data_IF_789871869166
#
_entry.id   IF_789871869166
#
_cell.length_a   1.000
_cell.length_b   1.000
_cell.length_c   1.000
_cell.angle_alpha   90.00
_cell.angle_beta   90.00
_cell.angle_gamma   90.00
#
_symmetry.space_group_name_H-M   'P 1'
#
loop_
_entity.id
_entity.type
_entity.pdbx_description
1 polymer ?
#
# COMPACT_ATOMS: atom_id res chain seq x y z
N UNK A 1 -9.24 -9.04 71.05
CA UNK A 1 -8.91 -11.11 71.11
C UNK A 1 -8.86 -11.29 69.67
N UNK A 2 -7.80 -12.25 69.56
CA UNK A 2 -7.68 -13.08 68.89
C UNK A 2 -8.20 -12.64 67.23
N UNK A 3 -7.01 -13.36 66.22
CA UNK A 3 -6.07 -14.15 65.58
C UNK A 3 -7.13 -14.97 64.51
N UNK A 4 -7.25 -14.73 63.36
CA UNK A 4 -6.33 -15.54 62.96
C UNK A 4 -6.46 -15.89 61.21
N UNK A 5 -5.13 -15.70 60.82
CA UNK A 5 -4.60 -15.58 59.11
C UNK A 5 -4.59 -17.04 58.66
N UNK A 6 -4.85 -17.46 57.40
CA UNK A 6 -4.31 -18.46 56.61
C UNK A 6 -3.77 -17.69 55.35
N UNK A 7 -2.41 -17.26 55.05
CA UNK A 7 -1.64 -18.03 54.75
C UNK A 7 -1.72 -18.47 53.07
N UNK A 8 -2.02 -18.07 52.24
CA UNK A 8 -2.10 -18.80 50.65
C UNK A 8 -0.35 -18.46 50.61
N UNK A 9 0.33 -20.17 50.26
CA UNK A 9 0.95 -20.28 50.09
C UNK A 9 2.11 -20.14 48.17
N UNK A 10 2.62 -19.53 48.20
CA UNK A 10 3.76 -19.19 46.98
C UNK A 10 4.02 -20.59 46.30
N UNK A 11 3.53 -20.94 45.04
CA UNK A 11 4.03 -22.32 44.13
C UNK A 11 5.02 -21.26 43.25
N UNK A 12 6.04 -20.98 43.60
CA UNK A 12 7.26 -20.78 42.56
C UNK A 12 7.65 -22.73 42.18
N UNK A 13 7.18 -22.44 40.90
CA UNK A 13 7.50 -23.35 39.75
C UNK A 13 9.19 -23.23 39.07
N UNK A 14 10.25 -23.72 40.24
CA UNK A 14 11.06 -23.81 39.36
C UNK A 14 11.45 -24.61 38.27
N UNK A 15 11.71 -23.88 37.44
CA UNK A 15 12.47 -25.01 36.31
C UNK A 15 13.63 -24.48 35.80
N UNK A 16 14.13 -25.80 36.57
CA UNK A 16 15.34 -26.85 36.42
C UNK A 16 15.75 -26.90 35.14
N UNK A 17 16.58 -26.30 34.59
CA UNK A 17 17.79 -25.90 33.33
C UNK A 17 17.91 -27.48 33.32
N UNK A 18 18.08 -28.06 32.00
CA UNK A 18 18.38 -29.41 31.90
C UNK A 18 20.07 -29.13 31.37
N UNK A 19 20.81 -29.72 32.65
CA UNK A 19 22.64 -29.87 32.03
C UNK A 19 22.42 -30.27 30.71
N UNK A 20 23.62 -29.35 30.17
CA UNK A 20 23.87 -29.80 28.30
C UNK A 20 24.91 -30.68 28.66
N UNK A 21 24.74 -31.66 27.76
CA UNK A 21 25.74 -32.54 27.69
C UNK A 21 26.81 -31.93 26.87
N UNK A 22 28.16 -31.85 26.98
CA UNK A 22 29.35 -31.65 26.03
C UNK A 22 29.39 -32.38 24.71
N UNK A 23 29.45 -31.79 24.31
CA UNK A 23 29.51 -31.75 22.47
C UNK A 23 31.36 -32.94 22.56
N UNK A 24 31.60 -33.59 21.62
CA UNK A 24 32.92 -34.31 21.21
C UNK A 24 33.68 -32.84 20.89
N UNK A 25 35.16 -33.21 21.23
CA UNK A 25 35.88 -32.25 20.87
C UNK A 25 36.08 -32.01 19.03
N UNK A 26 35.59 -30.85 18.47
CA UNK A 26 35.56 -30.63 17.53
C UNK A 26 36.82 -30.71 17.08
N UNK A 27 37.91 -31.57 16.25
CA UNK A 27 39.06 -31.85 15.28
C UNK A 27 39.88 -30.34 15.26
N UNK A 28 40.87 -30.08 15.14
CA UNK A 28 42.06 -29.11 15.39
C UNK A 28 41.20 -28.04 14.10
N UNK A 29 40.83 -26.95 14.96
CA UNK A 29 40.20 -25.50 14.39
C UNK A 29 41.37 -25.13 13.38
N UNK A 30 41.73 -25.25 12.14
CA UNK A 30 42.62 -24.77 11.22
C UNK A 30 42.17 -22.91 11.34
N UNK A 31 43.43 -22.40 10.83
CA UNK A 31 43.28 -20.69 11.16
C UNK A 31 41.89 -19.90 10.12
N UNK A 32 40.72 -19.31 10.91
CA UNK A 32 40.21 -19.21 10.31
C UNK A 32 40.04 -18.48 8.79
N UNK A 33 39.22 -19.01 7.83
CA UNK A 33 39.17 -18.87 6.65
C UNK A 33 39.42 -17.06 6.27
N UNK A 34 39.95 -16.51 5.50
CA UNK A 34 40.30 -15.06 5.46
C UNK A 34 39.29 -15.38 3.93
N UNK A 35 37.73 -14.92 4.11
CA UNK A 35 37.32 -14.59 2.82
C UNK A 35 37.26 -13.54 2.46
N UNK A 36 38.07 -12.80 1.72
CA UNK A 36 37.72 -11.37 0.80
C UNK A 36 36.71 -10.87 -0.13
N UNK A 37 35.54 -10.72 0.62
CA UNK A 37 34.16 -10.15 -0.32
C UNK A 37 34.72 -8.75 -1.41
N UNK A 38 34.11 -9.38 -2.32
CA UNK A 38 34.07 -7.89 -3.56
C UNK A 38 33.70 -7.03 -2.21
N UNK A 39 33.99 -5.35 -2.97
CA UNK A 39 33.86 -4.19 -2.36
C UNK A 39 31.89 -4.39 -2.34
N UNK A 40 31.01 -4.36 -1.63
CA UNK A 40 29.62 -3.90 -1.98
C UNK A 40 29.28 -2.95 -2.94
N UNK A 41 29.12 -3.34 -4.14
CA UNK A 41 28.68 -2.45 -5.66
C UNK A 41 27.12 -1.14 -4.48
N UNK A 42 27.71 0.00 -4.55
CA UNK A 42 26.86 0.70 -4.26
C UNK A 42 25.60 0.72 -5.70
N UNK A 43 24.49 0.38 -5.16
CA UNK A 43 23.75 0.53 -6.18
C UNK A 43 23.23 1.87 -6.27
N UNK A 44 23.72 2.92 -6.78
CA UNK A 44 23.31 4.56 -6.32
C UNK A 44 21.68 4.62 -7.18
N UNK A 45 20.91 4.31 -6.78
CA UNK A 45 19.79 4.51 -7.00
C UNK A 45 18.74 5.86 -6.82
N UNK A 46 19.12 6.92 -7.95
CA UNK A 46 18.58 7.73 -7.42
C UNK A 46 17.05 8.28 -7.43
N UNK A 47 16.78 8.50 -6.18
CA UNK A 47 15.04 8.28 -6.70
C UNK A 47 14.61 9.19 -7.42
N UNK A 48 13.58 9.13 -8.03
CA UNK A 48 12.95 9.98 -9.02
C UNK A 48 12.39 10.94 -8.57
N UNK A 49 12.23 12.61 -9.24
CA UNK A 49 11.82 13.36 -9.11
C UNK A 49 10.33 13.42 -8.37
N UNK A 50 9.78 14.08 -7.22
CA UNK A 50 8.13 14.12 -6.54
C UNK A 50 7.50 14.31 -7.34
N UNK A 51 7.36 15.48 -8.26
CA UNK A 51 6.73 16.25 -8.59
C UNK A 51 7.25 16.45 -10.36
N UNK A 52 5.68 16.64 -10.81
CA UNK A 52 6.22 17.23 -12.23
C UNK A 52 6.69 19.08 -11.89
N UNK A 53 7.11 19.47 -13.51
CA UNK A 53 7.59 20.94 -13.43
C UNK A 53 6.72 21.88 -12.75
N UNK A 54 5.60 21.37 -12.81
CA UNK A 54 4.43 22.72 -12.07
C UNK A 54 3.95 21.67 -10.74
N UNK A 55 4.99 21.20 -10.21
CA UNK A 55 4.59 20.80 -8.98
C UNK A 55 3.73 19.68 -8.30
N UNK A 56 2.65 19.87 -8.90
CA UNK A 56 1.73 18.20 -9.32
C UNK A 56 2.30 17.08 -9.17
N UNK A 57 2.04 16.24 -8.26
CA UNK A 57 3.12 14.95 -7.64
C UNK A 57 2.63 13.86 -8.77
N UNK A 58 4.10 13.34 -9.34
CA UNK A 58 4.35 12.46 -9.78
C UNK A 58 3.60 11.04 -8.87
N UNK A 59 3.11 9.92 -10.22
CA UNK A 59 2.95 8.34 -9.11
C UNK A 59 4.07 8.26 -8.69
N UNK A 60 5.26 7.32 -9.59
CA UNK A 60 6.91 7.45 -9.00
C UNK A 60 7.40 7.95 -7.58
N UNK A 61 7.24 9.15 -8.07
CA UNK A 61 7.76 10.02 -6.96
C UNK A 61 6.90 9.83 -5.30
N UNK A 62 5.44 10.51 -5.39
CA UNK A 62 4.57 9.64 -4.34
C UNK A 62 4.86 8.51 -3.93
N UNK A 63 4.95 7.16 -4.68
CA UNK A 63 4.94 5.78 -4.35
C UNK A 63 6.73 5.35 -3.54
N UNK A 64 7.60 6.31 -4.05
CA UNK A 64 8.69 6.39 -3.05
C UNK A 64 9.30 6.80 -2.01
N UNK A 65 8.13 7.80 -1.75
CA UNK A 65 7.83 8.64 -0.69
C UNK A 65 6.80 8.80 0.01
N UNK A 66 6.22 7.49 -0.01
CA UNK A 66 4.59 6.96 0.39
C UNK A 66 4.39 7.51 1.69
N UNK A 67 5.54 7.58 2.69
CA UNK A 67 5.35 7.39 3.96
C UNK A 67 5.07 9.16 4.29
N UNK A 68 5.49 10.21 3.40
CA UNK A 68 5.56 11.60 3.52
C UNK A 68 4.10 11.98 3.16
N UNK A 69 3.09 11.27 2.47
CA UNK A 69 1.86 11.91 2.00
C UNK A 69 0.97 10.92 2.25
N UNK A 70 1.28 9.69 2.90
CA UNK A 70 0.04 8.78 3.71
C UNK A 70 -1.39 9.44 4.70
N UNK A 71 -2.27 9.38 4.68
CA UNK A 71 -3.29 10.03 4.99
C UNK A 71 -3.67 11.14 4.63
N UNK A 72 -2.93 12.02 3.55
CA UNK A 72 -3.38 13.25 3.02
C UNK A 72 -3.85 13.38 1.91
N UNK A 73 -4.63 14.50 1.65
CA UNK A 73 -5.50 15.19 0.63
C UNK A 73 -4.10 15.02 -0.18
N UNK A 74 -4.36 14.92 -1.88
CA UNK A 74 -3.04 15.37 -2.50
C UNK A 74 -4.08 15.58 -3.49
N UNK A 75 -2.82 15.80 -4.82
CA UNK A 75 -3.38 16.15 -6.14
C UNK A 75 -2.04 15.42 -6.88
N UNK A 76 -2.80 14.93 -7.61
CA UNK A 76 -1.53 13.46 -8.73
C UNK A 76 -1.70 13.25 -10.05
N UNK A 77 -0.65 13.51 -10.62
CA UNK A 77 -0.84 13.42 -12.43
C UNK A 77 -0.58 12.41 -12.89
N UNK A 78 -1.46 11.26 -13.85
CA UNK A 78 -0.76 10.27 -14.15
C UNK A 78 -1.53 10.02 -15.17
N UNK A 79 -1.55 8.80 -16.00
CA UNK A 79 -1.85 8.71 -16.97
C UNK A 79 -2.88 7.81 -16.99
N UNK A 80 -4.24 7.03 -16.76
CA UNK A 80 -4.74 5.78 -17.39
C UNK A 80 -3.98 4.43 -17.51
N UNK A 81 -3.33 3.53 -16.87
CA UNK A 81 -2.81 2.44 -17.46
C UNK A 81 -3.00 0.96 -17.81
N UNK A 82 -4.39 1.05 -16.84
CA UNK A 82 -5.20 -0.14 -16.71
C UNK A 82 -6.54 0.33 -16.19
N UNK A 83 -7.71 -0.65 -16.07
CA UNK A 83 -8.76 -0.28 -15.60
C UNK A 83 -9.31 -1.80 -14.70
N UNK A 84 -10.22 -2.04 -14.21
CA UNK A 84 -10.97 -3.09 -13.44
C UNK A 84 -11.62 -4.03 -14.39
N UNK A 85 -11.58 -4.91 -14.99
CA UNK A 85 -13.10 -5.58 -15.99
C UNK A 85 -13.20 -6.75 -15.23
N UNK A 86 -14.52 -6.60 -14.99
CA UNK A 86 -15.00 -7.49 -14.38
C UNK A 86 -15.12 -8.65 -15.29
N UNK A 87 -14.63 -9.67 -14.73
CA UNK A 87 -14.57 -11.67 -15.86
C UNK A 87 -16.51 -11.45 -16.09
N UNK A 88 -16.58 -12.00 -17.14
CA UNK A 88 -18.14 -12.34 -17.75
C UNK A 88 -18.39 -13.40 -16.95
N UNK A 89 -17.96 -14.65 -15.93
CA UNK A 89 -18.05 -15.96 -15.78
C UNK A 89 -18.40 -15.01 -13.63
N UNK A 90 -17.91 -13.89 -13.82
CA UNK A 90 -18.05 -13.93 -12.07
C UNK A 90 -19.68 -13.45 -11.32
N UNK A 91 -20.21 -14.09 -9.99
CA UNK A 91 -20.83 -14.12 -9.75
C UNK A 91 -20.76 -12.76 -9.05
N UNK A 92 -19.85 -12.16 -8.48
CA UNK A 92 -19.60 -10.77 -7.87
C UNK A 92 -18.41 -10.08 -8.51
N UNK A 93 -18.57 -8.81 -8.73
CA UNK A 93 -17.59 -7.85 -9.82
C UNK A 93 -16.77 -7.04 -8.52
N UNK A 94 -15.34 -6.28 -8.51
CA UNK A 94 -14.98 -5.63 -7.26
C UNK A 94 -15.74 -4.01 -7.61
N UNK A 95 -15.78 -3.49 -6.71
CA UNK A 95 -16.11 -2.08 -7.23
C UNK A 95 -15.06 -1.51 -8.28
N UNK A 96 -15.44 -0.35 -9.04
CA UNK A 96 -14.78 0.22 -10.02
C UNK A 96 -13.17 0.60 -9.32
N UNK A 97 -12.34 0.24 -10.23
CA UNK A 97 -11.07 1.22 -10.14
C UNK A 97 -9.91 0.67 -11.02
N UNK A 98 -9.10 1.44 -10.85
CA UNK A 98 -8.35 2.19 -11.92
C UNK A 98 -6.87 1.88 -12.02
N UNK A 99 -5.92 2.06 -12.67
CA UNK A 99 -4.01 2.56 -12.01
C UNK A 99 -3.98 3.52 -13.27
N UNK A 100 -3.41 4.35 -11.90
CA UNK A 100 -2.44 5.73 -12.66
C UNK A 100 -0.76 5.46 -12.44
N UNK A 101 0.08 5.42 -13.45
CA UNK A 101 1.00 5.67 -13.90
C UNK A 101 1.69 6.91 -14.44
N UNK A 102 2.98 7.45 -14.38
CA UNK A 102 3.54 8.80 -15.42
C UNK A 102 3.70 8.80 -16.20
N UNK A 103 3.67 7.19 -17.12
CA UNK A 103 4.12 7.08 -18.73
C UNK A 103 3.25 5.62 -18.64
N UNK A 104 3.16 6.03 -19.99
CA UNK A 104 2.31 4.78 -20.59
C UNK A 104 3.06 3.28 -20.57
N UNK A 105 3.25 1.98 -20.15
CA UNK A 105 3.85 1.03 -19.56
C UNK A 105 4.99 1.07 -18.51
N UNK A 106 4.98 2.28 -17.96
CA UNK A 106 5.54 2.15 -16.85
C UNK A 106 5.44 1.46 -15.48
N UNK A 107 6.35 0.33 -14.78
CA UNK A 107 6.35 -0.20 -13.64
C UNK A 107 5.63 -0.30 -12.31
N UNK A 108 5.78 0.92 -12.27
CA UNK A 108 4.91 1.62 -10.77
C UNK A 108 3.57 1.95 -11.43
N UNK A 109 3.09 1.82 -10.74
CA UNK A 109 1.53 2.30 -10.74
C UNK A 109 0.65 2.22 -9.59
N UNK A 110 -0.09 3.12 -9.25
CA UNK A 110 -1.10 3.37 -8.29
C UNK A 110 -2.43 3.16 -8.13
N UNK A 111 -3.42 2.38 -7.55
CA UNK A 111 -4.66 2.41 -7.98
C UNK A 111 -5.66 3.70 -7.40
N UNK A 112 -6.49 3.46 -7.92
CA UNK A 112 -7.33 4.61 -7.42
C UNK A 112 -8.78 4.14 -7.38
N UNK A 113 -9.43 4.69 -6.40
CA UNK A 113 -10.45 3.47 -5.95
C UNK A 113 -12.08 4.68 -5.84
N UNK A 114 -12.75 4.21 -5.54
CA UNK A 114 -13.79 5.18 -4.74
C UNK A 114 -14.47 5.80 -6.06
N UNK A 115 -14.16 5.21 -7.07
CA UNK A 115 -15.07 6.48 -8.33
C UNK A 115 -16.48 4.87 -8.39
N UNK A 116 -17.01 5.51 -9.68
CA UNK A 116 -18.63 5.30 -9.78
C UNK A 116 -18.29 4.50 -11.00
N UNK A 117 -19.14 4.14 -11.77
CA UNK A 117 -19.26 3.40 -12.80
C UNK A 117 -18.99 4.77 -14.33
N UNK A 118 -19.81 5.58 -13.41
CA UNK A 118 -19.18 6.44 -14.84
C UNK A 118 -18.10 7.67 -14.71
N UNK A 119 -17.63 7.80 -14.11
CA UNK A 119 -16.08 8.12 -14.24
C UNK A 119 -15.39 7.21 -14.49
N UNK A 120 -15.18 5.79 -13.98
CA UNK A 120 -15.02 4.64 -14.74
C UNK A 120 -14.63 4.62 -16.47
N UNK A 121 -16.08 4.73 -16.71
CA UNK A 121 -16.09 4.85 -18.10
C UNK A 121 -15.90 6.43 -18.83
N UNK A 122 -15.64 7.08 -17.98
CA UNK A 122 -15.51 8.74 -19.37
C UNK A 122 -14.38 8.56 -18.99
N UNK A 123 -13.31 7.82 -18.33
CA UNK A 123 -11.70 8.18 -18.27
C UNK A 123 -11.52 6.86 -19.50
N UNK A 124 -10.79 7.02 -19.95
CA UNK A 124 -9.84 6.85 -21.38
C UNK A 124 -8.39 6.23 -21.08
N UNK A 125 -8.53 4.87 -21.32
CA UNK A 125 -6.96 4.05 -21.29
C UNK A 125 -5.73 5.26 -22.20
N UNK A 126 -4.27 5.20 -22.00
CA UNK A 126 -3.88 6.36 -21.93
C UNK A 126 -3.89 8.00 -22.14
N UNK A 127 -4.77 8.37 -21.55
CA UNK A 127 -4.75 9.53 -21.10
C UNK A 127 -4.33 10.16 -19.73
N UNK A 128 -3.89 11.33 -19.85
CA UNK A 128 -3.19 11.87 -18.38
C UNK A 128 -4.39 12.52 -18.07
N UNK A 129 -4.27 12.04 -16.74
CA UNK A 129 -5.78 13.22 -15.40
C UNK A 129 -4.68 13.95 -14.58
N UNK A 130 -5.00 14.83 -14.01
CA UNK A 130 -4.83 15.11 -12.68
C UNK A 130 -6.17 15.20 -11.89
N UNK A 131 -6.01 13.96 -10.86
CA UNK A 131 -6.52 13.52 -10.00
C UNK A 131 -6.14 14.18 -8.39
N UNK A 132 -7.90 14.73 -7.78
CA UNK A 132 -7.42 15.01 -6.05
C UNK A 132 -7.92 13.87 -5.77
N UNK A 133 -7.28 13.31 -4.34
CA UNK A 133 -7.62 12.71 -3.69
C UNK A 133 -7.07 12.12 -2.45
N UNK A 134 -7.60 11.62 -1.43
CA UNK A 134 -6.99 10.86 -0.20
C UNK A 134 -5.69 9.80 -0.25
N UNK A 135 -4.96 10.13 -0.36
CA UNK A 135 -3.82 9.01 -0.22
C UNK A 135 -4.09 7.99 1.44
N UNK A 136 -4.17 6.83 1.23
CA UNK A 136 -4.44 5.78 2.35
C UNK A 136 -3.77 4.38 1.84
N UNK A 137 -3.35 3.45 3.09
CA UNK A 137 -3.29 2.24 2.70
C UNK A 137 -4.78 1.40 2.84
N UNK A 138 -5.63 1.76 2.90
CA UNK A 138 -7.08 0.95 3.07
C UNK A 138 -8.06 1.84 2.52
N UNK A 139 -8.93 1.71 1.83
CA UNK A 139 -10.44 2.41 1.45
C UNK A 139 -11.25 1.83 2.17
N UNK A 140 -12.07 2.75 2.68
CA UNK A 140 -13.92 2.39 3.50
C UNK A 140 -14.10 1.46 2.55
N UNK A 141 -13.99 1.34 1.78
CA UNK A 141 -14.77 0.56 0.37
C UNK A 141 -14.13 -1.02 0.58
N UNK A 142 -13.03 -0.97 1.37
CA UNK A 142 -11.98 -2.65 1.79
C UNK A 142 -10.90 -2.97 0.82
N UNK A 143 -10.88 -1.78 -0.20
CA UNK A 143 -9.40 -2.47 -0.82
C UNK A 143 -8.42 -2.23 -0.01
N UNK A 144 -7.36 -2.72 0.33
CA UNK A 144 -6.29 -2.56 0.57
C UNK A 144 -4.96 -2.55 0.02
N UNK A 145 -4.14 -1.81 -0.31
CA UNK A 145 -2.58 -2.00 -1.18
C UNK A 145 -1.41 -1.12 -0.23
N UNK A 146 -0.60 -2.10 0.05
CA UNK A 146 0.74 -1.78 0.62
C UNK A 146 1.72 -0.79 0.23
N UNK A 147 1.42 -0.60 -1.18
CA UNK A 147 2.12 0.86 -1.80
C UNK A 147 1.35 1.98 -1.78
N UNK A 148 0.35 1.97 -1.07
CA UNK A 148 -0.76 2.88 -1.51
C UNK A 148 -1.55 3.33 -2.41
N UNK A 149 -3.26 4.00 -2.22
CA UNK A 149 -4.68 3.94 -3.24
C UNK A 149 -4.44 5.06 -2.97
N UNK A 150 -4.76 5.98 -4.02
CA UNK A 150 -5.87 7.34 -4.33
C UNK A 150 -7.18 6.65 -4.08
N UNK A 151 -8.04 7.45 -2.63
CA UNK A 151 -9.35 7.43 -2.62
C UNK A 151 -9.86 9.03 -3.68
N UNK A 152 -10.47 8.49 -4.75
CA UNK A 152 -10.91 9.44 -5.43
C UNK A 152 -11.68 10.49 -4.87
N UNK A 153 -11.58 12.34 -4.97
CA UNK A 153 -12.91 12.98 -4.68
C UNK A 153 -12.77 13.63 -5.73
N UNK A 154 -11.89 13.99 -6.69
CA UNK A 154 -11.86 14.82 -8.01
C UNK A 154 -10.94 14.37 -9.01
N UNK A 155 -11.71 14.83 -10.69
CA UNK A 155 -10.60 14.79 -11.52
C UNK A 155 -11.17 16.29 -12.31
N UNK A 156 -9.59 16.83 -12.66
CA UNK A 156 -9.68 18.12 -13.34
C UNK A 156 -10.18 17.83 -15.06
N UNK A 157 -11.39 18.39 -15.40
CA UNK A 157 -11.55 18.79 -17.18
C UNK A 157 -12.42 17.36 -17.61
N UNK A 158 -12.61 16.12 -16.74
CA UNK A 158 -13.08 15.25 -16.67
C UNK A 158 -14.67 15.65 -17.01
N UNK A 159 -15.43 15.57 -18.38
CA UNK A 159 -16.66 15.71 -18.32
C UNK A 159 -17.86 14.91 -18.11
N UNK A 160 -18.35 14.73 -17.11
CA UNK A 160 -19.36 13.63 -16.90
C UNK A 160 -20.63 13.95 -17.91
N UNK A 161 -21.23 12.48 -17.97
CA UNK A 161 -22.38 12.40 -18.06
C UNK A 161 -23.99 12.93 -17.30
N UNK A 162 -24.77 12.87 -18.14
CA UNK A 162 -25.44 13.96 -16.71
C UNK A 162 -26.29 12.81 -15.80
N UNK A 163 -26.14 13.30 -14.43
CA UNK A 163 -26.38 12.44 -13.40
C UNK A 163 -28.12 11.80 -13.75
N UNK A 164 -28.04 10.38 -13.86
CA UNK A 164 -29.23 9.90 -14.03
C UNK A 164 -30.52 9.77 -13.32
N UNK A 165 -31.14 11.03 -12.57
CA UNK A 165 -31.87 11.34 -11.76
C UNK A 165 -32.54 10.29 -10.87
N UNK A 166 -32.58 9.20 -10.27
CA UNK A 166 -33.41 8.08 -10.14
C UNK A 166 -33.46 8.05 -8.61
N UNK A 167 -32.52 9.15 -8.36
CA UNK A 167 -32.49 9.04 -6.68
C UNK A 167 -33.57 10.15 -6.03
N UNK A 168 -34.47 10.78 -6.51
CA UNK A 168 -35.36 11.58 -6.22
C UNK A 168 -36.70 11.01 -6.14
N UNK A 169 -36.53 9.27 -6.68
CA UNK A 169 -38.00 9.08 -6.37
C UNK A 169 -37.79 7.93 -4.92
N UNK A 170 -36.60 8.15 -4.37
CA UNK A 170 -36.50 7.26 -2.99
C UNK A 170 -37.03 8.40 -1.82
N UNK A 171 -37.41 9.92 -1.65
CA UNK A 171 -37.48 10.89 -0.92
C UNK A 171 -39.46 11.10 -1.20
N UNK A 172 -40.24 10.27 -1.71
CA UNK A 172 -41.61 10.68 -1.58
C UNK A 172 -42.02 9.45 -0.81
#
# INVERSE_FOLDING_TARGET
MRHFLPLFCLAFVACTAPKIAEEPDAGPKGPPARVDLPPLIKLEGTLPPETHADGILRVDGLLARKAKHLDQKIVVRGYLVDRYQCPEDAKRCERPHVWLADAPGADKRMMLVGIDERIAEALKDGEQYVVTGRFARKSDDGFVMSGGLLIYEQVEGLELPPEDDKNKRRKR
#
